data_IF_369425741968
#
_entry.id   IF_369425741968
#
_cell.length_a   1.000
_cell.length_b   1.000
_cell.length_c   1.000
_cell.angle_alpha   90.00
_cell.angle_beta   90.00
_cell.angle_gamma   90.00
#
_symmetry.space_group_name_H-M   'P 1'
#
loop_
_entity.id
_entity.type
_entity.pdbx_description
1 polymer ?
#
# COMPACT_ATOMS: atom_id res chain seq x y z
N UNK A 1 0.93 -24.01 -2.20
CA UNK A 1 1.15 -23.66 -3.84
C UNK A 1 0.52 -22.10 -3.97
N UNK A 2 -0.57 -21.51 -3.22
CA UNK A 2 -1.19 -20.24 -3.61
C UNK A 2 -0.06 -18.89 -4.27
N UNK A 3 0.52 -18.68 -4.01
CA UNK A 3 1.71 -17.33 -4.24
C UNK A 3 1.49 -17.24 -5.67
N UNK A 4 1.19 -18.11 -6.60
CA UNK A 4 1.52 -17.70 -8.24
C UNK A 4 0.35 -17.75 -8.82
N UNK A 5 -0.68 -17.62 -7.58
CA UNK A 5 -2.36 -17.93 -8.55
C UNK A 5 -2.96 -15.98 -8.32
N UNK A 6 -1.96 -15.26 -8.05
CA UNK A 6 -2.75 -13.91 -8.04
C UNK A 6 -2.75 -12.87 -9.17
N UNK A 7 -3.36 -12.07 -9.20
CA UNK A 7 -3.98 -11.10 -10.52
C UNK A 7 -2.14 -9.96 -10.11
N UNK A 8 -1.46 -9.95 -11.65
CA UNK A 8 -0.63 -8.87 -11.94
C UNK A 8 -0.62 -7.29 -11.49
N UNK A 9 -2.06 -6.92 -11.61
CA UNK A 9 -2.28 -5.52 -11.39
C UNK A 9 -3.60 -5.50 -10.82
N UNK A 10 -4.09 -4.49 -9.93
CA UNK A 10 -5.03 -3.86 -9.69
C UNK A 10 -6.03 -3.90 -10.84
N UNK A 11 -7.42 -4.05 -10.16
CA UNK A 11 -8.37 -4.48 -11.54
C UNK A 11 -9.32 -3.06 -10.54
N UNK A 12 -9.88 -1.80 -11.15
CA UNK A 12 -10.56 -0.94 -10.79
C UNK A 12 -12.32 -1.31 -10.85
N UNK A 13 -12.90 -0.73 -10.27
CA UNK A 13 -14.63 -0.63 -10.41
C UNK A 13 -14.89 -0.89 -12.10
N UNK A 14 -14.18 -0.31 -12.99
CA UNK A 14 -14.57 -0.43 -14.57
C UNK A 14 -13.95 -1.62 -15.07
N UNK A 15 -13.16 -2.39 -14.43
CA UNK A 15 -12.77 -3.42 -14.85
C UNK A 15 -11.43 -3.35 -15.47
N UNK A 16 -10.46 -2.10 -15.47
CA UNK A 16 -9.51 -1.65 -16.11
C UNK A 16 -8.43 -1.70 -15.24
N UNK A 17 -7.29 -2.78 -15.84
CA UNK A 17 -6.01 -2.41 -15.22
C UNK A 17 -5.71 -1.00 -14.92
N UNK A 18 -4.80 -1.16 -13.50
CA UNK A 18 -4.31 -0.29 -12.49
C UNK A 18 -2.86 -0.20 -12.42
N UNK A 19 -2.09 0.03 -11.33
CA UNK A 19 -1.38 0.00 -10.52
C UNK A 19 -1.01 -1.78 -10.79
N UNK A 20 0.75 -2.07 -10.53
CA UNK A 20 1.12 -3.37 -10.40
C UNK A 20 0.87 -3.90 -8.92
N UNK A 21 0.43 -4.95 -8.92
CA UNK A 21 0.56 -5.56 -7.47
C UNK A 21 1.89 -6.56 -7.33
N UNK A 22 2.68 -5.54 -6.96
CA UNK A 22 3.74 -6.07 -6.58
C UNK A 22 4.32 -6.37 -4.83
N UNK A 23 3.21 -6.57 -3.83
CA UNK A 23 3.75 -6.84 -2.83
C UNK A 23 2.55 -8.18 -2.61
N UNK A 24 2.76 -9.15 -1.59
CA UNK A 24 2.19 -10.53 -1.21
C UNK A 24 2.17 -10.84 -0.07
N UNK A 25 2.02 -10.33 0.94
CA UNK A 25 1.49 -10.69 2.19
C UNK A 25 0.93 -11.92 2.99
N UNK A 26 1.57 -12.73 3.81
CA UNK A 26 1.13 -13.74 4.49
C UNK A 26 1.18 -13.70 6.31
N UNK A 27 0.16 -13.19 6.87
CA UNK A 27 -0.11 -12.79 8.39
C UNK A 27 -1.03 -12.37 8.72
N UNK A 28 -1.00 -11.22 9.91
CA UNK A 28 -1.85 -10.62 10.80
C UNK A 28 -1.14 -8.95 10.10
N UNK A 29 -2.57 -8.20 9.34
CA UNK A 29 -2.19 -6.99 9.09
C UNK A 29 -1.40 -5.76 10.22
N UNK A 30 -2.18 -6.26 11.28
CA UNK A 30 -1.64 -5.09 12.50
C UNK A 30 -0.31 -5.54 12.64
N UNK A 31 0.52 -6.56 12.52
CA UNK A 31 2.02 -7.02 12.94
C UNK A 31 2.68 -6.76 11.94
N UNK A 32 2.21 -6.80 10.20
CA UNK A 32 2.85 -5.41 9.48
C UNK A 32 2.90 -4.14 9.85
N UNK A 33 1.58 -3.47 9.98
CA UNK A 33 1.38 -2.18 10.77
C UNK A 33 2.25 -1.56 11.55
N UNK A 34 2.40 -2.32 12.71
CA UNK A 34 3.23 -2.05 13.56
C UNK A 34 4.83 -1.76 13.38
N UNK A 35 5.29 -2.90 12.71
CA UNK A 35 6.38 -2.46 12.13
C UNK A 35 7.02 -1.47 11.42
N UNK A 36 6.10 -1.30 10.30
CA UNK A 36 6.19 -0.22 9.27
C UNK A 36 6.25 1.05 10.15
N UNK A 37 5.33 1.32 10.91
CA UNK A 37 5.30 1.91 12.28
C UNK A 37 6.04 2.73 12.71
N UNK A 38 7.26 1.57 13.11
CA UNK A 38 8.40 2.07 13.93
C UNK A 38 9.05 2.50 13.14
N UNK A 39 9.50 2.14 11.59
CA UNK A 39 9.78 2.68 10.19
C UNK A 39 9.40 3.91 9.75
N UNK A 40 8.87 4.76 10.33
CA UNK A 40 8.04 5.93 10.36
C UNK A 40 6.90 5.85 9.56
N UNK A 41 6.46 5.11 8.46
CA UNK A 41 5.23 4.85 8.30
C UNK A 41 3.91 4.92 8.59
N UNK A 42 2.56 5.55 9.00
CA UNK A 42 1.64 5.75 9.31
C UNK A 42 0.63 5.91 8.59
N UNK A 43 -0.86 5.80 8.83
CA UNK A 43 -2.02 5.86 8.51
C UNK A 43 -2.11 7.26 8.05
N UNK A 44 -2.79 7.65 6.36
CA UNK A 44 -3.05 9.23 6.18
C UNK A 44 -4.28 9.39 7.15
N UNK A 45 -4.27 10.87 7.19
CA UNK A 45 -5.70 11.18 7.44
C UNK A 45 -6.51 10.54 7.36
N UNK A 46 -7.75 9.95 8.29
CA UNK A 46 -8.81 9.28 7.48
C UNK A 46 -9.39 10.29 7.18
N UNK A 47 -10.55 9.86 6.16
CA UNK A 47 -11.17 10.36 5.05
C UNK A 47 -12.62 10.21 5.78
N UNK A 48 -12.75 11.82 6.26
CA UNK A 48 -14.27 11.40 6.95
C UNK A 48 -15.32 13.05 5.83
N UNK A 49 -16.35 13.50 5.94
CA UNK A 49 -16.89 14.52 5.44
C UNK A 49 -15.83 15.92 5.97
N UNK A 50 -15.57 15.87 7.48
CA UNK A 50 -15.16 16.63 7.63
C UNK A 50 -13.43 17.47 7.52
N UNK A 51 -12.88 16.21 7.43
CA UNK A 51 -11.37 15.86 7.26
C UNK A 51 -11.10 16.21 6.04
N UNK A 52 -12.39 15.92 4.52
CA UNK A 52 -11.91 15.87 2.65
C UNK A 52 -11.82 17.67 2.64
N UNK A 53 -12.63 18.29 3.40
CA UNK A 53 -12.58 20.34 3.35
C UNK A 53 -10.77 20.28 3.75
N UNK A 54 -9.97 19.09 4.47
CA UNK A 54 -8.47 19.96 4.23
C UNK A 54 -8.04 19.45 2.74
N UNK A 55 -8.18 18.82 1.85
CA UNK A 55 -8.50 19.33 0.56
C UNK A 55 -8.28 21.00 -0.10
N UNK A 56 -8.57 21.61 0.47
CA UNK A 56 -8.85 23.31 0.28
C UNK A 56 -8.24 23.86 1.11
N UNK A 57 -7.20 23.48 2.08
CA UNK A 57 -5.75 23.82 2.39
C UNK A 57 -5.08 24.79 1.70
N UNK A 58 -4.44 26.29 1.57
CA UNK A 58 -3.75 26.73 0.54
C UNK A 58 -2.22 26.00 0.62
N UNK A 59 -1.73 25.17 1.38
CA UNK A 59 -0.42 24.37 1.51
C UNK A 59 -0.20 23.42 2.11
N UNK A 60 -1.07 21.91 2.06
CA UNK A 60 -1.26 21.02 2.60
C UNK A 60 0.05 20.31 2.99
N UNK A 61 0.79 19.98 4.27
CA UNK A 61 1.43 18.95 3.89
C UNK A 61 0.81 17.48 3.86
N UNK A 62 1.25 16.30 3.37
CA UNK A 62 1.38 14.85 3.16
C UNK A 62 0.51 14.86 4.57
N UNK A 63 1.05 15.15 5.89
CA UNK A 63 0.30 14.43 7.05
C UNK A 63 -1.06 15.00 7.02
N UNK A 64 -1.67 16.07 6.84
CA UNK A 64 -3.10 16.64 6.75
C UNK A 64 -4.00 16.53 6.05
N UNK A 65 -3.26 15.65 4.82
CA UNK A 65 -4.38 15.34 4.03
C UNK A 65 -4.73 13.64 3.97
N UNK A 66 -6.51 13.75 4.09
CA UNK A 66 -6.68 12.36 3.40
C UNK A 66 -7.01 12.31 2.40
N UNK A 67 -6.15 10.67 1.88
CA UNK A 67 -5.80 9.58 0.68
C UNK A 67 -6.96 9.47 0.59
N UNK A 68 -7.58 9.25 -1.09
CA UNK A 68 -8.74 8.71 -1.03
C UNK A 68 -8.26 7.02 -1.28
N UNK A 69 -9.75 6.23 -1.21
CA UNK A 69 -9.07 4.71 -1.04
C UNK A 69 -9.12 4.18 -2.58
N UNK A 70 -8.82 3.23 -2.57
CA UNK A 70 -8.92 2.32 -3.42
C UNK A 70 -9.33 1.37 -3.43
N UNK A 71 -9.81 0.71 -4.66
CA UNK A 71 -10.20 -1.07 -4.68
C UNK A 71 -9.76 -1.20 -5.54
N UNK A 72 -9.50 -2.97 -4.90
CA UNK A 72 -8.99 -4.06 -5.97
C UNK A 72 -10.11 -4.83 -6.49
N UNK A 73 -10.64 -5.01 -8.03
CA UNK A 73 -11.60 -6.07 -8.14
C UNK A 73 -12.95 -5.92 -7.03
N UNK A 74 -13.36 -4.93 -6.63
CA UNK A 74 -14.57 -4.57 -5.94
C UNK A 74 -14.26 -4.41 -4.63
N UNK A 75 -13.38 -5.14 -4.18
CA UNK A 75 -12.78 -5.06 -2.54
C UNK A 75 -12.15 -3.92 -2.06
N UNK A 76 -12.48 -3.35 -0.99
CA UNK A 76 -11.65 -2.13 -0.14
C UNK A 76 -10.41 -2.54 -0.08
N UNK A 77 -9.61 -1.92 0.72
CA UNK A 77 -8.29 -1.56 0.72
C UNK A 77 -8.58 -2.13 2.32
N UNK A 78 -7.31 -3.11 3.18
CA UNK A 78 -7.50 -3.54 4.58
C UNK A 78 -6.48 -3.02 4.93
N UNK A 79 -5.39 -2.12 4.36
CA UNK A 79 -4.15 -1.60 5.09
C UNK A 79 -3.57 -0.52 3.75
N UNK A 80 -3.87 1.05 4.10
CA UNK A 80 -3.03 1.78 3.46
C UNK A 80 -2.15 2.43 4.77
N UNK A 81 -1.16 3.00 4.42
CA UNK A 81 0.75 3.72 5.22
C UNK A 81 0.53 4.28 4.42
N UNK A 82 1.36 5.28 4.46
CA UNK A 82 1.86 6.23 3.68
C UNK A 82 3.30 6.96 4.28
N UNK A 83 4.37 6.56 3.91
CA UNK A 83 5.54 7.35 4.68
C UNK A 83 6.26 8.80 3.47
N UNK A 84 6.83 9.36 4.34
CA UNK A 84 7.15 10.60 3.47
C UNK A 84 8.52 10.37 2.67
N UNK A 85 8.43 11.16 1.33
CA UNK A 85 9.89 10.83 0.55
C UNK A 85 10.98 12.47 1.00
N UNK A 86 12.13 11.99 1.80
CA UNK A 86 13.29 13.00 1.91
C UNK A 86 13.26 13.87 1.18
N UNK A 87 12.83 15.18 1.34
CA UNK A 87 13.35 16.26 -0.13
C UNK A 87 12.66 16.46 -0.90
N UNK A 88 11.21 15.63 -0.73
CA UNK A 88 9.78 15.92 -1.43
C UNK A 88 9.13 16.82 -0.40
N UNK A 89 8.43 17.94 -0.57
CA UNK A 89 7.38 18.29 -0.51
C UNK A 89 5.84 17.95 -0.76
N UNK A 90 5.56 17.18 -2.02
CA UNK A 90 4.30 17.33 -2.38
C UNK A 90 4.55 15.56 -2.65
N UNK A 91 5.58 14.99 -3.05
CA UNK A 91 5.59 12.99 -3.59
C UNK A 91 5.74 12.41 -1.89
N UNK A 92 5.44 11.38 -1.95
CA UNK A 92 5.48 10.56 -0.64
C UNK A 92 5.08 9.15 -1.33
N UNK A 93 5.21 8.28 -0.35
CA UNK A 93 5.18 6.73 -0.50
C UNK A 93 3.99 6.26 -0.05
N UNK A 94 3.31 5.32 -0.53
CA UNK A 94 1.98 4.83 -0.12
C UNK A 94 2.14 2.82 -0.57
N UNK A 95 1.94 2.63 0.78
CA UNK A 95 1.96 0.86 0.59
C UNK A 95 -0.05 0.62 0.92
N UNK A 96 -0.59 0.28 -0.11
CA UNK A 96 -1.89 -0.83 0.27
C UNK A 96 -1.72 -1.68 -0.21
N UNK A 97 -2.66 -2.48 0.73
CA UNK A 97 -3.03 -4.14 0.69
C UNK A 97 -4.42 -4.68 0.19
N UNK A 98 -5.17 -5.19 -0.43
CA UNK A 98 -6.60 -5.50 -0.53
C UNK A 98 -6.61 -7.28 0.00
N UNK A 99 -7.89 -8.20 0.24
CA UNK A 99 -8.03 -9.35 0.29
C UNK A 99 -7.61 -9.82 -1.15
N UNK A 100 -7.11 -11.14 -0.96
CA UNK A 100 -6.90 -12.29 -2.07
C UNK A 100 -7.37 -13.37 -1.67
N UNK A 101 -8.59 -14.08 -3.26
CA UNK A 101 -9.22 -15.04 -2.61
C UNK A 101 -8.18 -16.33 -2.36
N UNK A 102 -7.20 -16.19 -1.95
CA UNK A 102 -5.98 -17.14 -2.16
C UNK A 102 -5.92 -17.24 -0.61
N UNK A 103 -5.87 -18.55 0.14
CA UNK A 103 -5.42 -19.76 1.24
C UNK A 103 -4.36 -20.07 0.71
N UNK A 104 -3.21 -19.61 1.99
CA UNK A 104 -1.59 -20.71 2.17
C UNK A 104 -2.51 -21.90 2.51
N UNK A 105 -1.53 -22.90 2.32
CA UNK A 105 -1.60 -24.52 2.50
C UNK A 105 -1.62 -24.81 4.34
N UNK A 106 -1.20 -23.64 5.14
CA UNK A 106 -1.39 -23.14 6.60
C UNK A 106 -2.56 -22.54 7.41
N UNK A 107 -3.56 -22.56 5.95
CA UNK A 107 -4.86 -21.84 6.40
C UNK A 107 -4.89 -20.09 6.41
N UNK A 108 -3.20 -19.57 6.33
CA UNK A 108 -3.09 -18.21 6.47
C UNK A 108 -3.57 -17.49 4.87
N UNK A 109 -4.23 -16.81 5.41
CA UNK A 109 -5.15 -15.97 4.07
C UNK A 109 -4.13 -15.01 3.26
N UNK A 110 -3.82 -15.03 2.31
CA UNK A 110 -2.94 -14.14 1.31
C UNK A 110 -3.74 -12.79 0.82
N UNK A 111 -2.58 -11.53 1.20
CA UNK A 111 -3.41 -10.51 1.15
C UNK A 111 -2.21 -9.95 -0.59
N UNK A 112 -2.63 -9.05 -1.19
CA UNK A 112 -2.29 -8.16 -2.30
C UNK A 112 -1.79 -6.92 -2.25
N UNK A 113 -0.49 -6.23 -2.14
CA UNK A 113 -0.43 -4.91 -2.55
C UNK A 113 0.53 -4.57 -2.95
N UNK A 114 0.52 -2.82 -3.43
CA UNK A 114 0.89 -2.26 -4.49
C UNK A 114 1.74 -1.27 -3.37
N UNK A 115 3.43 -1.28 -3.62
CA UNK A 115 4.12 0.31 -3.29
C UNK A 115 3.97 0.83 -4.54
N UNK A 116 3.83 2.25 -4.23
CA UNK A 116 3.40 3.23 -5.20
C UNK A 116 4.12 4.90 -4.75
N UNK A 117 4.59 5.26 -5.62
CA UNK A 117 4.85 7.20 -5.07
C UNK A 117 3.40 7.83 -5.63
N UNK A 118 3.12 8.57 -4.57
CA UNK A 118 1.77 9.44 -4.84
C UNK A 118 2.53 11.28 -4.98
N UNK A 119 1.58 12.48 -5.17
CA UNK A 119 1.91 13.39 -5.29
C UNK A 119 0.63 13.87 -5.01
N UNK A 120 0.97 14.96 -4.16
CA UNK A 120 -0.08 15.85 -4.66
C UNK A 120 -0.10 17.21 -5.64
N UNK A 121 -1.67 16.60 -6.00
CA UNK A 121 -1.59 17.77 -7.23
C UNK A 121 -2.81 18.49 -6.96
N UNK A 122 -2.59 19.96 -7.50
CA UNK A 122 -3.03 21.09 -7.34
C UNK A 122 -3.90 21.61 -8.69
N UNK A 123 -5.19 21.60 -8.01
CA UNK A 123 -6.63 22.25 -9.10
C UNK A 123 -6.96 23.65 -8.94
N UNK A 124 -6.46 24.15 -9.47
CA UNK A 124 -7.15 25.70 -9.48
C UNK A 124 -6.28 26.41 -8.59
N UNK A 125 -5.30 25.67 -8.02
CA UNK A 125 -4.46 26.65 -6.88
C UNK A 125 -5.52 26.31 -5.53
N UNK A 126 -7.02 26.09 -5.22
CA UNK A 126 -7.75 25.57 -4.78
C UNK A 126 -8.06 24.11 -4.15
N UNK A 127 -7.88 23.30 -5.01
CA UNK A 127 -8.26 22.04 -4.45
C UNK A 127 -6.49 21.27 -4.44
N UNK A 128 -5.98 20.26 -3.38
CA UNK A 128 -4.77 19.77 -3.39
C UNK A 128 -5.03 18.50 -3.16
N UNK A 129 -5.37 17.37 -4.02
CA UNK A 129 -5.61 15.75 -4.06
C UNK A 129 -4.28 15.18 -3.94
N UNK A 130 -4.23 14.27 -3.31
CA UNK A 130 -2.98 13.29 -3.23
C UNK A 130 -3.21 12.17 -4.21
N UNK A 131 -3.07 12.08 -5.39
CA UNK A 131 -3.16 11.07 -6.52
C UNK A 131 -1.71 10.01 -6.72
N UNK A 132 -2.24 8.27 -6.73
CA UNK A 132 -1.08 7.52 -6.88
C UNK A 132 -0.51 8.12 -8.76
N UNK A 133 0.87 7.74 -8.60
CA UNK A 133 1.84 8.45 -9.60
C UNK A 133 2.08 7.11 -10.56
N UNK A 134 2.70 5.96 -9.95
CA UNK A 134 3.62 4.69 -10.48
C UNK A 134 3.67 3.84 -9.37
N UNK A 135 3.89 2.90 -9.53
CA UNK A 135 4.64 1.53 -9.21
C UNK A 135 5.88 1.69 -8.93
N UNK A 136 6.27 1.69 -7.71
CA UNK A 136 8.06 1.81 -7.53
C UNK A 136 8.45 0.48 -6.93
N UNK A 137 9.59 -0.14 -7.18
CA UNK A 137 10.21 -1.06 -7.05
C UNK A 137 9.79 -1.92 -5.60
N UNK A 138 9.41 -2.82 -5.53
CA UNK A 138 9.07 -3.87 -4.07
C UNK A 138 10.69 -3.55 -3.42
N UNK A 139 11.56 -3.46 -3.64
CA UNK A 139 12.60 -3.11 -2.84
C UNK A 139 12.94 -2.72 -2.09
N UNK A 140 12.41 -1.11 -2.97
CA UNK A 140 12.83 -0.14 -1.93
C UNK A 140 12.00 -0.27 -0.41
N UNK A 141 11.21 -1.24 -0.35
CA UNK A 141 10.69 -1.67 1.16
C UNK A 141 11.06 -2.53 1.77
N UNK A 142 12.15 -3.45 1.18
CA UNK A 142 13.11 -4.13 2.32
C UNK A 142 13.77 -3.53 3.47
N UNK A 143 14.41 -2.24 3.80
CA UNK A 143 14.78 -1.66 4.83
C UNK A 143 13.67 -1.95 5.70
N UNK A 144 12.52 -1.33 5.41
CA UNK A 144 11.37 -1.23 6.34
C UNK A 144 11.03 -2.86 7.01
N UNK A 145 11.40 -3.80 6.58
CA UNK A 145 10.68 -5.17 6.67
C UNK A 145 12.14 -6.28 7.19
N UNK A 146 12.51 -5.14 8.10
CA UNK A 146 14.24 -5.97 8.40
C UNK A 146 13.26 -7.01 10.07
N UNK A 147 13.81 -8.29 9.72
CA UNK A 147 13.37 -9.18 10.66
C UNK A 147 11.87 -9.96 10.23
N UNK A 148 11.72 -9.58 8.89
CA UNK A 148 10.40 -10.87 8.74
C UNK A 148 11.04 -11.82 7.22
N UNK A 149 10.59 -12.50 7.12
CA UNK A 149 11.08 -13.30 5.87
C UNK A 149 10.51 -12.91 4.78
N UNK A 150 11.42 -12.39 3.60
CA UNK A 150 10.84 -11.47 2.43
C UNK A 150 11.67 -12.48 1.52
N UNK A 151 11.29 -12.92 0.33
CA UNK A 151 11.18 -13.59 -0.74
C UNK A 151 10.88 -12.42 -2.38
N UNK A 152 11.98 -12.17 -3.30
CA UNK A 152 11.72 -11.63 -4.05
C UNK A 152 11.09 -12.53 -5.17
N UNK A 153 10.36 -12.58 -6.18
CA UNK A 153 10.30 -13.39 -6.98
C UNK A 153 10.02 -12.62 -8.53
N UNK A 154 10.88 -13.00 -9.21
CA UNK A 154 10.99 -12.65 -10.38
C UNK A 154 9.65 -12.73 -11.51
N UNK A 155 9.91 -11.65 -12.04
CA UNK A 155 8.40 -11.32 -12.85
C UNK A 155 8.45 -10.07 -13.47
N UNK A 156 7.58 -9.87 -14.60
CA UNK A 156 7.15 -8.76 -15.33
C UNK A 156 6.83 -7.44 -14.03
N UNK A 157 6.16 -7.61 -12.94
CA UNK A 157 5.80 -6.47 -11.98
C UNK A 157 7.22 -6.89 -10.63
N UNK A 158 7.93 -7.86 -10.50
CA UNK A 158 8.54 -8.18 -9.69
C UNK A 158 7.65 -8.58 -8.02
N UNK A 159 7.53 -9.34 -7.95
CA UNK A 159 6.70 -9.41 -6.67
C UNK A 159 7.18 -9.79 -5.69
N UNK A 160 7.31 -8.89 -4.13
CA UNK A 160 7.93 -9.47 -2.67
C UNK A 160 6.83 -9.98 -2.08
N UNK A 161 6.95 -11.58 -1.62
CA UNK A 161 6.43 -12.06 -0.84
C UNK A 161 6.94 -11.80 0.64
N UNK A 162 6.35 -11.66 1.89
CA UNK A 162 6.45 -11.66 3.04
C UNK A 162 5.66 -12.31 3.82
N UNK A 163 6.51 -13.08 4.79
CA UNK A 163 5.98 -13.88 5.61
C UNK A 163 6.53 -13.50 7.12
N UNK A 164 5.06 -13.33 7.77
CA UNK A 164 5.44 -12.69 9.76
C UNK A 164 5.48 -14.38 10.02
N UNK A 165 6.51 -14.58 10.38
CA UNK A 165 7.23 -15.78 11.07
C UNK A 165 7.07 -16.06 12.17
N UNK A 166 6.14 -15.48 13.35
CA UNK A 166 5.16 -15.97 14.47
C UNK A 166 4.54 -16.62 14.68
N UNK A 167 4.19 -17.44 13.60
CA UNK A 167 3.16 -18.81 13.17
C UNK A 167 4.06 -20.24 13.44
N UNK A 168 5.47 -20.02 13.46
CA UNK A 168 5.96 -21.18 13.61
C UNK A 168 6.31 -21.35 15.42
N UNK A 169 5.63 -22.15 16.04
CA UNK A 169 5.79 -22.80 17.19
C UNK A 169 5.91 -23.96 16.91
N UNK A 170 6.55 -25.20 17.36
CA UNK A 170 7.14 -26.14 17.07
C UNK A 170 6.15 -26.99 18.31
#
# INVERSE_FOLDING_TARGET
>A
QGWKQVPQYRIDLGGEKEQALNLQYAGRLEDLQARLEQKGWREPLALTPATSLHWLMKKPAVKDLPTLPQVNDGRNENLLLIHPLPGSGTDFMALRFWPADVVLDDSTPLRVGTLSTMRIHSYLNLIYLPSTESTLSPESLLPALSGLQTRLQPGPNQVLLIEDNRNYRP
#
